data_IF_069692828492
#
_entry.id   IF_069692828492
#
_cell.length_a   1.000
_cell.length_b   1.000
_cell.length_c   1.000
_cell.angle_alpha   90.00
_cell.angle_beta   90.00
_cell.angle_gamma   90.00
#
_symmetry.space_group_name_H-M   'P 1'
#
loop_
_entity.id
_entity.type
_entity.pdbx_description
1 polymer ?
#
# COMPACT_ATOMS: atom_id res chain seq x y z
N UNK A 1 -18.26 -10.25 -28.30
CA UNK A 1 -18.83 -10.32 -27.25
C UNK A 1 -18.82 -11.39 -25.95
N UNK A 2 -18.23 -12.79 -26.46
CA UNK A 2 -17.41 -13.79 -25.29
C UNK A 2 -16.32 -13.13 -24.13
N UNK A 3 -15.77 -11.95 -24.30
CA UNK A 3 -14.99 -11.65 -23.65
C UNK A 3 -15.34 -10.61 -22.60
N UNK A 4 -16.58 -10.03 -23.03
CA UNK A 4 -17.29 -9.10 -21.60
C UNK A 4 -17.99 -10.07 -20.82
N UNK A 5 -19.03 -11.31 -21.52
CA UNK A 5 -19.74 -12.60 -20.90
C UNK A 5 -18.60 -13.26 -19.74
N UNK A 6 -17.52 -13.83 -20.36
CA UNK A 6 -16.33 -13.74 -19.23
C UNK A 6 -15.80 -12.98 -18.20
N UNK A 7 -15.92 -11.76 -18.36
CA UNK A 7 -15.40 -10.88 -17.45
C UNK A 7 -16.48 -10.54 -16.44
N UNK A 8 -17.58 -10.14 -16.98
CA UNK A 8 -18.98 -10.36 -16.02
C UNK A 8 -19.47 -11.84 -15.30
N UNK A 9 -19.33 -12.58 -15.92
CA UNK A 9 -19.30 -14.23 -15.14
C UNK A 9 -18.42 -14.38 -14.11
N UNK A 10 -16.61 -14.04 -14.29
CA UNK A 10 -15.78 -13.87 -13.28
C UNK A 10 -15.95 -13.11 -12.10
N UNK A 11 -16.63 -11.98 -12.42
CA UNK A 11 -16.75 -10.95 -11.45
C UNK A 11 -18.03 -11.33 -10.53
N UNK A 12 -19.13 -11.60 -11.63
CA UNK A 12 -20.35 -12.71 -10.43
C UNK A 12 -19.93 -13.58 -9.63
N UNK A 13 -18.32 -14.42 -10.01
CA UNK A 13 -18.37 -15.49 -9.19
C UNK A 13 -17.84 -15.09 -8.12
N UNK A 14 -16.58 -13.79 -8.00
CA UNK A 14 -15.88 -13.29 -6.69
C UNK A 14 -16.85 -12.63 -6.00
N UNK A 15 -17.94 -11.74 -6.60
CA UNK A 15 -18.74 -11.29 -5.32
C UNK A 15 -20.05 -11.92 -5.12
N UNK A 16 -20.58 -12.92 -5.37
CA UNK A 16 -21.08 -14.17 -5.26
C UNK A 16 -20.33 -14.79 -3.93
N UNK A 17 -19.33 -15.24 -3.84
CA UNK A 17 -18.30 -15.85 -3.24
C UNK A 17 -18.05 -15.00 -1.56
N UNK A 18 -17.21 -13.82 -2.28
CA UNK A 18 -17.68 -12.96 -0.87
C UNK A 18 -18.26 -12.41 -0.35
N UNK A 19 -19.86 -12.78 -0.83
CA UNK A 19 -20.97 -12.41 0.08
C UNK A 19 -21.39 -13.89 0.90
N UNK A 20 -21.05 -14.83 0.56
CA UNK A 20 -21.46 -15.93 1.11
C UNK A 20 -20.37 -16.09 2.12
N UNK A 21 -19.46 -16.04 2.02
CA UNK A 21 -18.17 -15.92 3.26
C UNK A 21 -18.20 -15.09 4.34
N UNK A 22 -19.04 -13.84 3.67
CA UNK A 22 -19.22 -12.65 4.81
C UNK A 22 -20.56 -13.58 5.55
N UNK A 23 -21.38 -13.65 4.56
CA UNK A 23 -22.43 -14.51 5.61
C UNK A 23 -22.00 -15.31 6.27
N UNK A 24 -21.32 -16.40 6.37
CA UNK A 24 -20.84 -17.24 6.90
C UNK A 24 -20.04 -17.12 7.91
N UNK A 25 -19.53 -16.43 8.11
CA UNK A 25 -18.37 -15.59 9.31
C UNK A 25 -19.31 -14.65 10.18
N UNK A 26 -20.54 -14.01 10.01
CA UNK A 26 -21.29 -13.64 10.55
C UNK A 26 -22.05 -14.49 11.61
N UNK A 27 -22.70 -15.23 11.09
CA UNK A 27 -22.70 -16.34 11.84
C UNK A 27 -22.27 -16.91 12.77
N UNK A 28 -20.77 -17.33 12.16
CA UNK A 28 -20.02 -17.87 13.19
C UNK A 28 -19.65 -16.92 14.25
N UNK A 29 -19.13 -15.70 14.00
CA UNK A 29 -19.09 -15.01 14.88
C UNK A 29 -20.17 -14.69 15.82
N UNK A 30 -21.09 -14.33 15.82
CA UNK A 30 -22.59 -14.46 16.74
C UNK A 30 -22.61 -15.33 17.47
N UNK A 31 -22.74 -16.30 16.97
CA UNK A 31 -22.76 -17.84 16.86
C UNK A 31 -21.73 -18.45 18.62
N UNK A 32 -20.25 -18.11 18.06
CA UNK A 32 -19.42 -18.75 18.95
C UNK A 32 -19.19 -17.46 20.47
N UNK A 33 -19.87 -16.02 19.88
CA UNK A 33 -19.86 -15.07 21.01
C UNK A 33 -21.00 -15.29 22.19
N UNK A 34 -22.22 -15.84 21.89
CA UNK A 34 -22.80 -16.68 22.79
C UNK A 34 -22.60 -17.73 23.86
N UNK A 35 -21.63 -18.88 22.64
CA UNK A 35 -21.29 -20.05 23.39
C UNK A 35 -20.00 -19.92 23.98
N UNK A 36 -19.38 -18.66 24.20
CA UNK A 36 -18.03 -18.50 24.80
C UNK A 36 -18.67 -17.54 25.88
N UNK A 37 -19.70 -16.72 25.98
CA UNK A 37 -20.50 -16.02 27.25
C UNK A 37 -20.58 -16.91 27.98
N UNK A 38 -21.36 -17.79 27.01
CA UNK A 38 -22.11 -19.37 28.06
C UNK A 38 -21.46 -20.05 28.95
N UNK A 39 -20.05 -20.54 28.25
CA UNK A 39 -19.24 -21.19 29.00
C UNK A 39 -18.13 -21.06 29.47
N UNK A 40 -18.34 -19.60 29.81
CA UNK A 40 -17.09 -18.76 30.15
C UNK A 40 -15.48 -18.91 29.51
N UNK A 41 -15.88 -19.00 28.28
CA UNK A 41 -14.39 -19.90 27.47
C UNK A 41 -13.76 -18.70 26.32
N UNK A 42 -12.66 -18.18 26.96
CA UNK A 42 -11.66 -16.80 26.47
C UNK A 42 -11.82 -17.36 24.84
N UNK A 43 -10.88 -18.73 25.25
CA UNK A 43 -10.56 -19.27 23.35
C UNK A 43 -11.86 -18.81 22.83
N UNK A 44 -12.98 -19.39 23.11
CA UNK A 44 -13.87 -19.53 21.92
C UNK A 44 -14.44 -17.90 21.83
N UNK A 45 -14.59 -16.91 22.48
CA UNK A 45 -14.52 -15.56 22.33
C UNK A 45 -13.54 -14.70 21.37
N UNK A 46 -12.20 -15.69 21.61
CA UNK A 46 -10.96 -14.99 20.41
C UNK A 46 -11.37 -15.51 19.24
N UNK A 47 -11.61 -16.56 19.04
CA UNK A 47 -11.97 -17.18 17.76
C UNK A 47 -13.02 -16.29 17.41
N UNK A 48 -14.02 -16.30 17.89
CA UNK A 48 -15.29 -15.27 17.82
C UNK A 48 -15.04 -13.70 16.94
N UNK A 49 -14.22 -13.25 17.85
CA UNK A 49 -13.34 -12.03 17.47
C UNK A 49 -12.55 -11.77 16.35
N UNK A 50 -12.02 -12.99 16.10
CA UNK A 50 -11.32 -13.28 14.67
C UNK A 50 -12.03 -13.37 13.44
N UNK A 51 -13.42 -13.75 13.69
CA UNK A 51 -14.61 -13.91 12.83
C UNK A 51 -15.11 -13.39 12.59
N UNK A 52 -15.25 -11.71 13.49
CA UNK A 52 -15.91 -10.50 13.76
C UNK A 52 -14.91 -9.61 12.71
N UNK A 53 -13.88 -9.99 12.88
CA UNK A 53 -12.79 -9.23 12.29
C UNK A 53 -12.72 -9.21 10.68
N UNK A 54 -12.97 -10.61 10.17
CA UNK A 54 -12.87 -11.01 8.91
C UNK A 54 -14.78 -9.86 8.33
N UNK A 55 -15.12 -10.07 8.90
CA UNK A 55 -16.73 -9.69 8.47
C UNK A 55 -16.55 -7.78 8.40
N UNK A 56 -16.13 -7.53 9.34
CA UNK A 56 -15.66 -5.75 9.53
C UNK A 56 -14.90 -5.74 8.57
N UNK A 57 -13.68 -6.34 8.01
CA UNK A 57 -13.14 -5.91 6.98
C UNK A 57 -14.15 -6.01 5.57
N UNK A 58 -14.84 -7.40 5.06
CA UNK A 58 -14.87 -7.05 4.24
C UNK A 58 -16.74 -6.25 4.36
N UNK A 59 -17.28 -5.62 5.00
CA UNK A 59 -18.26 -4.28 5.03
C UNK A 59 -17.92 -3.42 4.67
N UNK A 60 -16.47 -2.88 5.57
CA UNK A 60 -15.74 -1.78 5.18
C UNK A 60 -15.50 -1.57 3.79
N UNK A 61 -14.65 -3.07 3.43
CA UNK A 61 -14.18 -3.08 1.74
C UNK A 61 -15.69 -2.73 0.78
N UNK A 62 -16.62 -3.06 1.26
CA UNK A 62 -18.22 -2.50 0.29
C UNK A 62 -18.26 -1.06 1.26
N UNK A 63 -18.22 -0.48 2.29
CA UNK A 63 -18.66 0.17 2.40
C UNK A 63 -17.51 2.11 2.59
N UNK A 64 -16.67 1.75 2.27
CA UNK A 64 -15.41 2.14 2.35
C UNK A 64 -15.61 2.67 0.17
N UNK A 65 -15.70 1.08 -0.43
CA UNK A 65 -15.67 2.02 -1.46
C UNK A 65 -16.78 2.38 -1.98
N UNK A 66 -17.85 1.78 -1.87
CA UNK A 66 -18.79 3.09 -1.75
C UNK A 66 -18.57 4.65 -1.41
N UNK A 67 -17.82 4.56 -0.89
CA UNK A 67 -17.86 6.22 -0.30
C UNK A 67 -16.80 6.80 -1.20
N UNK A 68 -15.73 5.87 -0.97
CA UNK A 68 -14.46 6.21 -2.38
C UNK A 68 -15.01 6.43 -3.85
N UNK A 69 -16.06 6.03 -3.91
CA UNK A 69 -16.74 6.35 -5.58
C UNK A 69 -17.27 7.49 -5.69
N UNK A 70 -17.18 8.50 -4.68
CA UNK A 70 -18.00 9.61 -4.79
C UNK A 70 -17.61 10.64 -5.65
N UNK A 71 -17.96 11.25 -6.54
CA UNK A 71 -17.27 11.85 -7.43
C UNK A 71 -16.87 12.91 -6.53
N UNK A 72 -15.71 13.91 -7.16
CA UNK A 72 -15.06 15.50 -6.92
C UNK A 72 -15.80 15.98 -6.44
N UNK A 73 -16.27 17.08 -5.63
CA UNK A 73 -17.09 18.08 -5.17
C UNK A 73 -16.08 19.50 -4.87
N UNK A 74 -16.85 20.37 -4.08
CA UNK A 74 -16.09 22.09 -4.09
C UNK A 74 -15.06 21.44 -2.75
N UNK A 75 -15.53 20.65 -1.81
CA UNK A 75 -14.31 20.41 -0.72
C UNK A 75 -13.37 19.72 -0.81
N UNK A 76 -13.60 18.75 -1.95
CA UNK A 76 -12.47 17.33 -2.27
C UNK A 76 -12.90 17.57 -3.82
N UNK A 77 -11.52 18.09 -4.55
CA UNK A 77 -11.45 18.18 -6.02
C UNK A 77 -10.87 17.09 -6.26
N UNK A 78 -10.04 16.13 -5.70
CA UNK A 78 -9.65 14.75 -6.15
C UNK A 78 -10.42 13.59 -6.00
N UNK A 79 -11.49 14.33 -5.38
CA UNK A 79 -12.59 12.81 -4.69
C UNK A 79 -12.44 12.20 -3.23
N UNK A 80 -13.20 11.54 -3.19
CA UNK A 80 -13.06 10.85 -2.23
C UNK A 80 -12.53 9.77 -1.72
N UNK A 81 -11.56 8.99 -2.61
CA UNK A 81 -10.64 7.77 -2.62
C UNK A 81 -10.56 7.37 -1.40
N UNK A 82 -9.83 8.83 -0.55
CA UNK A 82 -8.52 8.32 0.72
C UNK A 82 -9.76 7.62 2.19
N UNK A 83 -11.53 8.03 1.48
CA UNK A 83 -11.68 7.05 2.15
C UNK A 83 -12.32 6.29 3.24
N UNK A 84 -11.68 4.62 1.40
CA UNK A 84 -11.10 3.64 1.86
C UNK A 84 -10.03 3.58 2.66
N UNK A 85 -8.91 4.13 2.71
CA UNK A 85 -8.15 4.16 4.02
C UNK A 85 -8.61 4.59 5.11
N UNK A 86 -9.32 5.37 5.61
CA UNK A 86 -9.63 6.28 6.69
C UNK A 86 -10.80 5.19 7.32
N UNK A 87 -11.54 4.23 6.21
CA UNK A 87 -12.43 3.28 7.11
C UNK A 87 -11.84 2.00 7.38
N UNK A 88 -10.76 1.76 6.88
CA UNK A 88 -9.67 0.67 7.13
C UNK A 88 -8.81 0.57 8.53
N UNK A 89 -8.89 2.21 8.81
CA UNK A 89 -8.03 2.86 9.32
C UNK A 89 -8.97 2.64 11.20
N UNK A 90 -10.44 2.86 11.05
CA UNK A 90 -11.07 3.00 12.07
C UNK A 90 -11.32 1.15 12.32
N UNK A 91 -11.37 0.29 11.25
CA UNK A 91 -11.28 -0.81 11.66
C UNK A 91 -10.07 -1.46 12.14
N UNK A 92 -8.90 -1.05 11.98
CA UNK A 92 -7.78 -1.74 12.48
C UNK A 92 -7.56 -1.21 13.91
N UNK A 93 -8.05 -0.16 14.13
CA UNK A 93 -8.10 0.54 15.69
C UNK A 93 -9.22 -0.21 16.39
N UNK A 94 -9.95 -0.46 15.96
CA UNK A 94 -11.02 -1.82 16.69
C UNK A 94 -10.59 -3.47 16.69
N UNK A 95 -10.06 -3.31 15.11
CA UNK A 95 -9.52 -5.17 15.84
C UNK A 95 -8.44 -5.07 16.97
N UNK A 96 -7.34 -4.19 16.64
CA UNK A 96 -6.25 -3.63 17.32
C UNK A 96 -7.08 -4.15 19.53
N UNK A 97 -7.49 -3.38 19.42
CA UNK A 97 -8.50 -2.94 20.91
C UNK A 97 -8.94 -4.15 21.65
N UNK A 98 -9.36 -4.96 20.19
CA UNK A 98 -10.05 -6.35 20.76
C UNK A 98 -9.25 -7.31 21.32
N UNK A 99 -7.93 -7.45 20.00
CA UNK A 99 -6.86 -8.22 20.48
C UNK A 99 -6.23 -7.69 21.71
N UNK A 100 -6.37 -6.46 22.30
CA UNK A 100 -5.69 -5.54 23.88
C UNK A 100 -6.60 -6.36 24.87
N UNK A 101 -7.87 -5.84 24.56
CA UNK A 101 -9.18 -6.71 25.67
C UNK A 101 -8.90 -7.85 25.80
N UNK A 102 -8.52 -8.90 24.70
CA UNK A 102 -8.41 -10.21 24.54
C UNK A 102 -7.17 -10.56 25.13
N UNK A 103 -5.96 -10.31 25.16
CA UNK A 103 -4.96 -10.56 25.36
C UNK A 103 -4.54 -10.40 27.40
N UNK A 104 -5.05 -9.17 27.19
CA UNK A 104 -6.15 -9.12 29.35
C UNK A 104 -6.43 -10.01 29.47
N UNK A 105 -7.47 -10.59 29.07
CA UNK A 105 -8.80 -11.60 29.31
C UNK A 105 -8.10 -13.16 29.15
N UNK A 106 -6.79 -13.15 28.34
CA UNK A 106 -6.65 -14.17 28.56
C UNK A 106 -5.44 -14.57 29.16
N UNK A 107 -4.82 -13.70 29.67
CA UNK A 107 -3.24 -13.59 30.90
C UNK A 107 -4.43 -13.27 32.24
N UNK A 108 -5.24 -12.70 32.23
CA UNK A 108 -6.31 -12.78 34.09
C UNK A 108 -6.03 -13.93 34.03
N UNK A 109 -7.05 -15.01 32.66
CA UNK A 109 -7.31 -16.87 33.12
C UNK A 109 -6.10 -17.41 33.20
N UNK A 110 -5.30 -17.29 32.58
CA UNK A 110 -3.95 -17.74 33.29
C UNK A 110 -2.91 -17.75 34.51
N UNK A 111 -3.49 -16.47 35.41
CA UNK A 111 -3.17 -16.15 36.17
C UNK A 111 -4.17 -16.70 37.48
N UNK A 112 -5.39 -16.32 37.36
CA UNK A 112 -6.59 -16.70 38.15
C UNK A 112 -7.35 -17.93 37.05
N UNK A 113 -7.20 -18.84 37.38
CA UNK A 113 -7.70 -19.75 35.99
C UNK A 113 -9.14 -20.09 36.59
N UNK A 114 -10.31 -19.83 35.73
CA UNK A 114 -11.26 -19.84 36.00
C UNK A 114 -12.10 -21.56 35.12
N UNK A 115 -13.25 -21.76 36.04
CA UNK A 115 -13.60 -23.18 35.28
C UNK A 115 -14.19 -23.47 34.22
N UNK A 116 -13.84 -23.33 33.21
CA UNK A 116 -14.81 -23.39 32.16
C UNK A 116 -15.75 -24.63 32.17
N UNK A 117 -17.40 -24.13 32.09
CA UNK A 117 -18.47 -24.66 31.84
C UNK A 117 -19.51 -25.12 30.64
N UNK A 118 -17.83 -26.82 29.85
CA UNK A 118 -18.88 -26.51 28.69
C UNK A 118 -19.50 -27.82 29.05
N UNK A 119 -20.64 -26.90 28.03
CA UNK A 119 -22.12 -28.39 27.64
C UNK A 119 -21.64 -29.27 26.39
N UNK A 120 -22.34 -30.32 26.56
CA UNK A 120 -22.45 -31.18 25.44
C UNK A 120 -23.15 -30.19 23.84
N UNK A 121 -23.54 -29.49 24.39
CA UNK A 121 -24.09 -28.43 23.54
C UNK A 121 -23.12 -27.52 23.11
N UNK A 122 -22.51 -26.88 23.37
CA UNK A 122 -21.15 -26.34 23.08
C UNK A 122 -20.04 -26.64 22.41
N UNK A 123 -19.86 -28.11 22.70
CA UNK A 123 -18.79 -28.88 22.20
C UNK A 123 -19.51 -29.69 20.39
N UNK A 124 -20.82 -29.70 20.05
CA UNK A 124 -20.95 -29.57 18.79
C UNK A 124 -21.01 -28.90 18.53
N UNK A 125 -21.20 -27.88 18.91
CA UNK A 125 -21.59 -26.37 18.19
C UNK A 125 -20.20 -26.30 18.08
N UNK A 126 -18.86 -26.22 18.87
CA UNK A 126 -17.69 -26.01 18.06
C UNK A 126 -17.22 -27.20 16.94
N UNK A 127 -17.52 -27.99 17.41
CA UNK A 127 -17.36 -29.06 16.14
C UNK A 127 -17.95 -28.31 14.92
N UNK A 128 -19.36 -28.18 14.52
CA UNK A 128 -20.27 -27.43 13.91
C UNK A 128 -19.26 -25.83 13.17
N UNK A 129 -18.94 -25.52 13.94
CA UNK A 129 -18.12 -24.20 13.51
C UNK A 129 -16.82 -24.64 12.38
N UNK A 130 -15.88 -25.81 13.40
CA UNK A 130 -14.57 -25.80 12.98
C UNK A 130 -15.53 -26.72 11.06
N UNK A 131 -16.01 -27.41 11.32
CA UNK A 131 -16.84 -28.19 9.72
C UNK A 131 -17.41 -27.09 8.62
N UNK A 132 -18.35 -26.00 9.17
CA UNK A 132 -18.30 -24.76 8.63
C UNK A 132 -16.97 -24.07 7.65
N UNK A 133 -15.90 -24.11 8.41
CA UNK A 133 -15.31 -23.37 8.32
C UNK A 133 -13.93 -23.71 7.19
N UNK A 134 -14.16 -25.06 7.62
CA UNK A 134 -13.32 -26.18 6.36
C UNK A 134 -14.26 -26.00 5.17
N UNK A 135 -15.53 -26.11 4.98
CA UNK A 135 -16.57 -26.06 4.13
C UNK A 135 -16.31 -25.41 3.06
N UNK A 136 -16.15 -24.01 3.93
CA UNK A 136 -16.08 -22.61 3.27
C UNK A 136 -15.41 -22.40 2.46
N UNK A 137 -13.84 -22.45 3.40
CA UNK A 137 -12.71 -22.21 3.06
C UNK A 137 -11.86 -23.49 1.85
N UNK A 138 -12.26 -24.25 1.59
CA UNK A 138 -12.56 -25.20 0.75
C UNK A 138 -13.45 -24.81 -0.71
N UNK A 139 -14.58 -24.17 -0.14
CA UNK A 139 -15.91 -23.68 -1.28
C UNK A 139 -15.21 -22.18 -1.80
N UNK A 140 -14.41 -21.26 -0.90
CA UNK A 140 -14.06 -20.48 -1.34
C UNK A 140 -12.87 -20.27 -2.31
N UNK A 141 -11.79 -21.41 -1.94
CA UNK A 141 -10.32 -21.48 -2.43
C UNK A 141 -11.04 -22.03 -3.97
N UNK A 142 -12.15 -23.28 -4.21
CA UNK A 142 -12.18 -23.35 -5.61
C UNK A 142 -12.43 -22.86 -6.42
N UNK A 143 -13.59 -21.35 -5.42
CA UNK A 143 -14.02 -20.76 -6.40
C UNK A 143 -13.03 -19.32 -7.35
N UNK A 144 -12.22 -19.33 -6.79
CA UNK A 144 -10.85 -18.70 -6.50
C UNK A 144 -9.83 -19.39 -7.78
N UNK A 145 -9.99 -20.28 -8.07
CA UNK A 145 -9.10 -21.24 -8.74
C UNK A 145 -10.09 -20.71 -10.13
N UNK A 146 -11.43 -21.08 -10.21
CA UNK A 146 -12.07 -21.28 -10.82
C UNK A 146 -12.48 -19.90 -11.58
N UNK A 147 -12.05 -18.60 -10.61
CA UNK A 147 -12.08 -17.32 -11.15
C UNK A 147 -11.17 -16.53 -11.49
N UNK A 148 -9.89 -17.84 -11.50
CA UNK A 148 -8.07 -17.46 -11.32
C UNK A 148 -8.48 -15.32 -10.52
N UNK A 149 -8.77 -15.49 -9.24
CA UNK A 149 -8.47 -14.69 -8.31
C UNK A 149 -7.79 -15.26 -7.16
N UNK A 150 -6.59 -14.64 -7.13
CA UNK A 150 -5.83 -14.71 -5.62
C UNK A 150 -6.28 -14.37 -4.86
N UNK A 151 -7.19 -13.27 -4.71
CA UNK A 151 -7.65 -12.65 -3.37
C UNK A 151 -9.17 -13.20 -2.85
N UNK A 152 -9.08 -14.38 -3.84
CA UNK A 152 -10.23 -15.61 -3.30
C UNK A 152 -9.65 -17.08 -2.74
N UNK A 153 -8.10 -16.91 -3.39
CA UNK A 153 -7.53 -18.25 -3.55
C UNK A 153 -6.70 -17.87 -1.94
N UNK A 154 -7.00 -16.89 -1.66
CA UNK A 154 -5.80 -16.10 -0.10
C UNK A 154 -6.84 -16.45 0.81
N UNK A 155 -8.49 -15.89 1.01
CA UNK A 155 -9.79 -15.91 1.63
C UNK A 155 -9.90 -17.12 2.01
N UNK A 156 -9.79 -18.26 0.71
CA UNK A 156 -10.06 -19.53 1.28
C UNK A 156 -9.14 -20.25 2.11
N UNK A 157 -7.91 -19.87 1.96
CA UNK A 157 -7.23 -20.31 2.71
C UNK A 157 -6.89 -19.94 3.99
N UNK A 158 -7.54 -18.54 3.84
CA UNK A 158 -7.31 -17.71 5.63
C UNK A 158 -8.42 -18.76 6.40
N UNK A 159 -9.62 -19.10 5.65
CA UNK A 159 -11.01 -19.76 6.33
C UNK A 159 -10.19 -21.13 6.55
N UNK A 160 -9.25 -21.83 6.36
CA UNK A 160 -8.88 -22.86 6.45
C UNK A 160 -7.70 -22.61 7.56
N UNK A 161 -7.38 -21.94 7.87
CA UNK A 161 -6.35 -21.63 8.86
C UNK A 161 -7.17 -20.94 10.19
N UNK A 162 -8.04 -20.45 9.84
CA UNK A 162 -9.45 -20.26 10.94
C UNK A 162 -9.45 -21.47 11.88
N UNK A 163 -10.42 -22.69 10.69
CA UNK A 163 -10.26 -23.90 11.06
C UNK A 163 -9.17 -24.69 12.16
N UNK A 164 -8.33 -24.21 11.69
CA UNK A 164 -7.05 -24.91 12.46
C UNK A 164 -7.16 -23.91 13.89
N UNK A 165 -7.30 -22.73 13.88
CA UNK A 165 -7.67 -22.29 15.07
C UNK A 165 -8.55 -22.66 15.92
N UNK A 166 -10.19 -22.66 15.35
CA UNK A 166 -10.96 -23.11 16.13
C UNK A 166 -11.09 -24.30 16.53
N UNK A 167 -10.56 -25.37 15.62
CA UNK A 167 -10.10 -26.99 16.00
C UNK A 167 -9.14 -26.49 17.30
N UNK A 168 -8.20 -25.85 17.41
CA UNK A 168 -7.35 -26.31 18.49
C UNK A 168 -7.55 -25.67 19.61
N UNK A 169 -9.10 -24.81 19.69
CA UNK A 169 -9.67 -24.47 20.93
C UNK A 169 -10.63 -25.44 21.37
N UNK A 170 -11.64 -26.28 20.66
CA UNK A 170 -11.84 -27.41 20.38
C UNK A 170 -10.72 -28.76 21.49
N UNK A 171 -9.83 -28.57 20.73
CA UNK A 171 -8.96 -29.93 21.37
C UNK A 171 -8.30 -29.42 22.99
N UNK A 172 -8.48 -28.19 23.27
CA UNK A 172 -7.99 -27.42 24.20
C UNK A 172 -9.46 -27.61 25.73
N UNK A 173 -10.59 -27.82 24.81
CA UNK A 173 -11.62 -28.18 25.71
C UNK A 173 -11.63 -29.74 25.94
N UNK A 174 -11.74 -30.38 24.96
CA UNK A 174 -11.82 -31.91 25.21
C UNK A 174 -10.43 -31.99 26.23
N UNK A 175 -9.26 -31.61 25.90
CA UNK A 175 -7.89 -31.55 26.86
C UNK A 175 -8.49 -31.55 28.60
N UNK A 176 -9.33 -30.11 28.90
CA UNK A 176 -9.52 -29.97 30.27
C UNK A 176 -10.68 -30.68 30.37
N UNK A 177 -11.42 -31.47 29.83
CA UNK A 177 -12.98 -32.42 30.47
C UNK A 177 -12.16 -33.55 30.52
N UNK A 178 -11.11 -33.92 29.97
CA UNK A 178 -10.43 -35.39 30.06
C UNK A 178 -9.42 -35.16 31.33
N UNK A 179 -8.44 -34.91 31.34
CA UNK A 179 -7.40 -34.07 32.12
C UNK A 179 -7.43 -32.91 32.98
N UNK A 180 -8.75 -31.88 33.32
CA UNK A 180 -8.34 -31.04 34.02
C UNK A 180 -7.24 -29.88 33.76
N UNK A 181 -6.84 -30.17 32.15
CA UNK A 181 -5.48 -29.18 32.28
C UNK A 181 -6.20 -28.00 31.33
N UNK A 182 -5.79 -26.45 32.10
CA UNK A 182 -6.74 -25.51 31.23
C UNK A 182 -5.64 -24.80 30.36
N UNK A 183 -5.57 -25.51 29.42
CA UNK A 183 -4.88 -25.06 28.21
C UNK A 183 -5.31 -24.15 27.71
N UNK A 184 -6.99 -23.85 27.68
CA UNK A 184 -7.28 -22.75 27.25
C UNK A 184 -7.11 -21.74 27.11
N UNK A 185 -6.72 -21.01 27.93
CA UNK A 185 -6.25 -19.38 28.19
C UNK A 185 -4.92 -19.78 27.62
N UNK A 186 -3.95 -20.25 27.19
CA UNK A 186 -2.84 -20.36 26.49
C UNK A 186 -3.24 -19.88 25.20
N UNK A 187 -4.13 -21.19 24.63
CA UNK A 187 -4.68 -20.84 23.32
C UNK A 187 -5.16 -19.66 22.75
N UNK A 188 -6.43 -18.87 23.54
CA UNK A 188 -6.42 -17.86 23.93
C UNK A 188 -5.70 -16.60 23.90
N UNK A 189 -4.41 -16.68 24.41
CA UNK A 189 -3.37 -15.62 24.65
C UNK A 189 -2.67 -16.07 23.17
N UNK A 190 -2.12 -16.86 22.95
CA UNK A 190 -2.16 -17.10 21.37
C UNK A 190 -2.88 -16.38 19.94
N UNK A 191 -3.93 -16.92 20.66
CA UNK A 191 -4.84 -16.32 19.02
C UNK A 191 -5.23 -14.60 19.55
N UNK A 192 -4.67 -14.22 20.72
CA UNK A 192 -4.91 -12.68 21.07
C UNK A 192 -3.48 -11.96 20.59
N UNK A 193 -2.63 -12.80 20.65
CA UNK A 193 -1.33 -12.37 19.80
C UNK A 193 -1.04 -12.59 18.40
N UNK A 194 -1.77 -13.46 17.58
CA UNK A 194 -2.35 -12.93 16.06
C UNK A 194 -2.98 -11.87 15.87
N UNK A 195 -4.21 -11.95 16.80
CA UNK A 195 -5.22 -10.25 16.30
C UNK A 195 -4.06 -9.56 16.58
N UNK A 196 -3.36 -9.14 17.75
CA UNK A 196 -2.59 -8.03 18.15
C UNK A 196 -1.81 -7.57 16.41
N UNK A 197 -1.11 -8.54 16.36
CA UNK A 197 -0.27 -8.69 15.33
C UNK A 197 -0.61 -8.11 13.79
N UNK A 198 -2.00 -8.90 13.13
CA UNK A 198 -2.50 -8.68 12.24
C UNK A 198 -3.18 -6.95 12.47
N UNK A 199 -3.84 -6.85 13.82
CA UNK A 199 -4.61 -5.45 14.33
C UNK A 199 -3.84 -3.78 14.07
N UNK A 200 -2.28 -4.64 14.21
CA UNK A 200 -1.11 -3.43 14.03
C UNK A 200 -0.54 -3.51 12.75
N UNK A 201 -0.18 -4.42 12.57
CA UNK A 201 -0.28 -4.53 10.74
C UNK A 201 -0.95 -3.44 9.85
N UNK A 202 -2.21 -3.91 9.72
CA UNK A 202 -2.84 -2.96 9.09
C UNK A 202 -3.29 -1.98 9.67
N UNK A 203 -3.12 -1.24 10.94
CA UNK A 203 -3.08 -0.05 11.40
C UNK A 203 -1.63 0.67 10.74
N UNK A 204 -0.65 0.43 10.75
CA UNK A 204 0.41 0.62 10.53
C UNK A 204 0.44 0.75 8.65
N UNK A 205 0.01 -0.14 8.06
CA UNK A 205 -0.01 -0.47 6.49
C UNK A 205 -1.34 0.85 5.74
N UNK A 206 -2.40 0.90 6.66
CA UNK A 206 -3.18 2.03 6.12
C UNK A 206 -2.67 3.58 6.76
N UNK A 207 -2.30 3.44 7.99
CA UNK A 207 -1.52 4.98 8.15
C UNK A 207 -0.57 4.97 7.04
N UNK A 208 0.38 4.22 6.11
CA UNK A 208 1.17 4.37 5.34
C UNK A 208 0.96 5.01 4.19
N UNK A 209 -0.23 4.17 3.58
CA UNK A 209 -0.74 5.23 2.53
C UNK A 209 -1.44 6.64 3.18
N UNK A 210 -2.05 6.72 4.11
CA UNK A 210 -1.99 7.83 4.71
C UNK A 210 -1.73 9.28 4.33
N UNK A 211 -0.36 8.80 4.77
CA UNK A 211 0.54 9.58 5.14
C UNK A 211 1.66 9.92 3.56
N UNK A 212 1.73 9.18 3.17
CA UNK A 212 2.00 8.94 1.37
C UNK A 212 2.97 8.12 1.44
N UNK A 213 2.80 6.76 1.03
CA UNK A 213 4.52 6.19 0.86
C UNK A 213 4.44 6.38 -0.21
N UNK A 214 6.21 5.66 -0.89
CA UNK A 214 6.70 5.24 -1.69
C UNK A 214 6.11 5.03 -3.06
N UNK A 215 6.00 5.45 -4.34
CA UNK A 215 5.53 4.80 -4.93
C UNK A 215 6.33 3.14 -5.74
N UNK A 216 5.60 2.47 -6.31
CA UNK A 216 6.16 1.48 -6.91
C UNK A 216 6.87 1.82 -7.69
N UNK A 217 8.13 1.05 -7.56
CA UNK A 217 9.41 1.35 -8.19
C UNK A 217 9.10 1.08 -9.89
N UNK A 218 8.45 -0.04 -10.15
CA UNK A 218 7.73 -0.63 -11.37
C UNK A 218 6.97 0.39 -12.11
N UNK A 219 5.89 0.94 -11.49
CA UNK A 219 5.14 2.45 -12.05
C UNK A 219 6.12 3.21 -12.67
N UNK A 220 7.07 3.68 -11.90
CA UNK A 220 8.04 4.96 -11.77
C UNK A 220 8.81 4.90 -13.16
N UNK A 221 9.42 3.30 -13.10
CA UNK A 221 10.08 2.78 -14.78
C UNK A 221 9.40 3.10 -15.66
N UNK A 222 8.11 2.44 -15.80
CA UNK A 222 7.10 2.13 -16.37
C UNK A 222 6.96 3.82 -16.90
N UNK A 223 6.44 4.33 -16.20
CA UNK A 223 6.33 6.44 -16.76
C UNK A 223 7.02 6.81 -17.34
N UNK A 224 8.64 6.62 -16.78
CA UNK A 224 9.98 7.56 -17.02
C UNK A 224 10.18 6.72 -18.47
N UNK A 225 9.78 5.45 -18.76
CA UNK A 225 10.19 5.11 -20.29
C UNK A 225 9.27 5.18 -21.22
N UNK A 226 7.62 5.71 -20.98
CA UNK A 226 7.28 6.13 -21.53
C UNK A 226 7.45 7.38 -22.00
N UNK A 227 8.11 8.35 -21.07
CA UNK A 227 8.55 9.78 -21.59
C UNK A 227 9.37 9.93 -22.70
N UNK A 228 10.66 9.06 -22.01
CA UNK A 228 12.13 9.00 -22.70
C UNK A 228 11.84 8.75 -24.13
N UNK A 229 10.61 7.80 -24.06
CA UNK A 229 10.33 7.17 -25.70
C UNK A 229 9.80 8.31 -26.50
N UNK A 230 9.57 9.86 -26.18
CA UNK A 230 9.56 10.48 -26.75
C UNK A 230 10.42 11.15 -27.64
N UNK A 231 10.84 11.47 -28.61
CA UNK A 231 12.68 11.81 -29.42
C UNK A 231 12.80 13.22 -28.84
N UNK A 232 11.71 13.94 -28.31
CA UNK A 232 12.02 15.10 -27.92
C UNK A 232 12.59 15.32 -26.17
N UNK A 233 12.20 14.49 -25.79
CA UNK A 233 12.29 13.68 -24.15
C UNK A 233 14.03 13.76 -24.14
N UNK A 234 14.78 14.25 -23.71
CA UNK A 234 16.16 13.91 -23.41
C UNK A 234 16.19 12.87 -22.25
N UNK A 235 14.94 13.21 -21.54
CA UNK A 235 15.18 12.81 -19.55
C UNK A 235 13.99 12.62 -18.96
N UNK A 236 13.65 12.62 -17.96
CA UNK A 236 12.44 12.20 -16.72
C UNK A 236 12.88 11.92 -15.57
N UNK A 237 12.57 13.17 -14.88
CA UNK A 237 13.11 13.38 -12.94
C UNK A 237 12.17 14.37 -12.61
N UNK A 238 12.55 14.12 -10.99
CA UNK A 238 11.51 14.50 -9.98
C UNK A 238 10.61 14.28 -10.22
N UNK A 239 9.72 12.66 -10.72
CA UNK A 239 8.36 11.93 -10.78
C UNK A 239 8.10 11.42 -9.17
N UNK A 240 7.59 12.39 -9.04
CA UNK A 240 6.29 12.11 -7.63
C UNK A 240 4.97 12.05 -8.04
N UNK A 241 4.74 11.11 -7.17
CA UNK A 241 3.25 10.36 -7.19
C UNK A 241 2.53 10.58 -6.08
N UNK A 242 1.03 11.00 -5.86
CA UNK A 242 0.23 11.09 -4.90
C UNK A 242 -0.70 10.63 -5.19
N UNK A 243 -0.97 9.14 -4.16
CA UNK A 243 -2.11 8.71 -4.21
C UNK A 243 -3.49 9.28 -3.44
N UNK A 244 -4.34 9.19 -3.76
CA UNK A 244 -5.56 9.90 -3.44
C UNK A 244 -6.59 8.70 -3.07
N UNK A 245 -6.29 7.63 -3.13
CA UNK A 245 -6.96 6.46 -2.83
C UNK A 245 -6.58 5.23 -3.67
N UNK A 246 -7.82 3.86 -3.98
CA UNK A 246 -7.12 2.87 -4.61
C UNK A 246 -7.42 3.47 -6.16
N UNK A 247 -6.03 3.39 -7.17
CA UNK A 247 -6.83 3.72 -8.50
C UNK A 247 -6.64 4.99 -9.00
N UNK A 248 -6.43 5.95 -8.14
CA UNK A 248 -6.23 7.34 -8.15
C UNK A 248 -5.40 7.55 -7.68
N UNK A 249 -4.02 7.90 -8.76
CA UNK A 249 -3.29 8.31 -8.62
C UNK A 249 -2.76 9.61 -9.54
N UNK A 250 -2.18 10.54 -9.30
CA UNK A 250 -1.77 12.08 -9.54
C UNK A 250 0.03 11.98 -9.62
N UNK A 251 0.23 12.53 -10.72
CA UNK A 251 1.82 12.75 -10.68
C UNK A 251 2.22 13.81 -11.48
N UNK A 252 3.54 14.64 -10.92
CA UNK A 252 4.11 15.70 -11.21
C UNK A 252 5.51 15.12 -11.81
N UNK A 253 5.75 15.45 -12.94
CA UNK A 253 7.33 15.26 -13.38
C UNK A 253 8.23 16.83 -13.97
N UNK A 254 9.47 15.91 -13.89
CA UNK A 254 10.21 17.24 -14.74
C UNK A 254 10.93 16.54 -15.83
N UNK A 255 10.67 17.34 -16.91
CA UNK A 255 11.06 17.09 -18.07
C UNK A 255 11.96 17.28 -18.99
N UNK A 256 13.39 17.02 -19.66
CA UNK A 256 14.15 17.77 -19.82
C UNK A 256 14.00 17.92 -21.65
N UNK A 257 14.34 19.02 -22.02
CA UNK A 257 13.50 19.42 -23.43
C UNK A 257 14.83 20.02 -24.26
N UNK A 258 15.21 20.23 -25.16
CA UNK A 258 15.92 21.17 -26.57
C UNK A 258 15.17 22.68 -26.10
N UNK A 259 16.28 23.60 -25.50
CA UNK A 259 16.75 24.78 -25.67
C UNK A 259 15.84 25.90 -26.92
N UNK A 260 15.58 24.89 -27.88
CA UNK A 260 15.39 25.98 -29.07
C UNK A 260 13.56 25.49 -29.04
N UNK A 261 12.65 24.61 -28.49
CA UNK A 261 11.31 24.41 -28.72
C UNK A 261 10.69 25.38 -27.92
N UNK A 262 10.27 25.95 -29.25
CA UNK A 262 8.59 26.90 -28.99
C UNK A 262 7.49 26.63 -27.75
N UNK A 263 7.13 27.33 -26.79
CA UNK A 263 5.89 26.85 -26.34
C UNK A 263 5.07 26.14 -26.93
N UNK A 264 4.50 26.55 -28.14
CA UNK A 264 3.31 25.75 -28.72
C UNK A 264 3.60 24.41 -29.34
N UNK A 265 4.98 24.16 -29.48
CA UNK A 265 5.63 22.89 -29.36
C UNK A 265 5.49 22.19 -28.33
N UNK A 266 6.25 22.54 -27.00
CA UNK A 266 5.54 21.82 -25.61
C UNK A 266 4.22 21.61 -25.45
N UNK A 267 3.46 22.58 -25.70
CA UNK A 267 1.80 22.33 -25.66
C UNK A 267 1.51 21.24 -26.01
N UNK A 268 1.89 20.77 -26.93
CA UNK A 268 1.63 19.66 -28.03
C UNK A 268 2.49 18.55 -27.62
N UNK A 269 3.76 18.68 -26.84
CA UNK A 269 3.75 17.18 -26.52
C UNK A 269 3.52 16.88 -25.23
N UNK A 270 3.19 17.78 -24.20
CA UNK A 270 2.74 18.21 -23.10
C UNK A 270 1.46 17.43 -23.04
N UNK A 271 0.29 17.35 -23.81
CA UNK A 271 -0.81 17.08 -24.11
C UNK A 271 -0.83 15.08 -24.79
N UNK A 272 0.00 15.06 -25.33
CA UNK A 272 0.74 14.00 -25.77
C UNK A 272 0.89 12.64 -24.76
N UNK A 273 1.73 13.08 -24.44
CA UNK A 273 2.18 12.81 -22.89
C UNK A 273 1.54 12.61 -22.14
N UNK A 274 0.40 13.16 -21.27
CA UNK A 274 -0.85 13.10 -20.82
C UNK A 274 -1.65 12.04 -20.87
N UNK A 275 -2.08 11.86 -22.36
CA UNK A 275 -3.15 10.76 -22.66
C UNK A 275 -2.24 9.99 -22.58
N UNK A 276 -0.60 9.63 -23.32
CA UNK A 276 -0.22 8.37 -23.25
C UNK A 276 -0.06 7.62 -21.59
N UNK A 277 0.59 8.25 -21.11
CA UNK A 277 0.90 8.12 -19.55
C UNK A 277 -0.71 7.29 -18.75
N UNK A 278 -1.60 8.15 -19.12
CA UNK A 278 -2.95 7.96 -18.09
C UNK A 278 -3.19 6.78 -19.52
N UNK A 279 -2.96 6.64 -20.39
CA UNK A 279 -3.75 4.82 -20.65
C UNK A 279 -2.94 3.73 -20.45
N UNK A 280 -2.14 4.01 -20.47
CA UNK A 280 -1.09 3.20 -19.82
C UNK A 280 -0.80 2.49 -18.37
N UNK A 281 -0.92 3.95 -17.89
CA UNK A 281 -1.03 3.13 -16.40
C UNK A 281 -1.79 3.56 -15.43
N UNK A 282 -3.58 4.06 -16.20
CA UNK A 282 -3.84 5.10 -15.12
C UNK A 282 -3.66 6.29 -14.61
N UNK A 283 -2.59 6.87 -14.42
CA UNK A 283 -2.10 7.80 -13.61
C UNK A 283 -2.42 8.99 -14.29
N UNK A 284 -2.54 10.08 -13.77
CA UNK A 284 -3.17 10.76 -14.00
C UNK A 284 -1.74 12.45 -13.85
N UNK A 285 -1.53 12.41 -15.17
CA UNK A 285 -0.35 13.73 -14.84
C UNK A 285 -0.67 15.12 -14.86
N UNK A 286 -0.63 15.74 -13.37
CA UNK A 286 -1.41 17.11 -13.31
C UNK A 286 -0.37 18.23 -13.76
N UNK A 287 0.86 18.12 -13.61
CA UNK A 287 1.94 18.87 -13.70
C UNK A 287 3.24 18.43 -14.71
N UNK A 288 3.83 19.41 -15.21
CA UNK A 288 4.77 19.28 -16.14
C UNK A 288 5.72 20.12 -15.78
N UNK A 289 7.09 20.08 -15.52
CA UNK A 289 7.91 20.82 -15.48
C UNK A 289 8.84 20.93 -16.52
N UNK A 290 9.85 21.91 -17.10
CA UNK A 290 10.40 21.88 -18.34
C UNK A 290 11.77 22.14 -17.46
N UNK A 291 12.76 21.67 -17.92
CA UNK A 291 14.21 21.95 -18.06
C UNK A 291 14.53 22.05 -19.65
N UNK A 292 15.64 23.16 -19.92
CA UNK A 292 15.90 23.21 -20.91
C UNK A 292 17.37 22.88 -20.70
N UNK A 293 18.12 22.44 -22.17
CA UNK A 293 19.18 21.94 -21.88
C UNK A 293 19.64 22.62 -23.79
N UNK A 294 20.90 22.54 -23.07
CA UNK A 294 21.91 23.68 -24.02
C UNK A 294 22.16 22.81 -25.93
N UNK A 295 21.19 23.05 -26.49
CA UNK A 295 21.57 22.07 -27.87
C UNK A 295 22.66 23.08 -29.12
N UNK A 296 22.49 24.79 -29.02
CA UNK A 296 23.62 24.74 -29.79
C UNK A 296 24.83 25.55 -29.47
N UNK A 297 25.42 25.44 -28.09
CA UNK A 297 27.04 25.22 -27.44
C UNK A 297 27.28 23.96 -27.09
N UNK A 298 28.15 23.51 -28.46
CA UNK A 298 28.96 22.20 -28.15
C UNK A 298 29.88 22.15 -26.84
N UNK A 299 30.43 23.60 -26.61
CA UNK A 299 30.63 23.87 -25.33
C UNK A 299 30.09 23.44 -23.80
N UNK A 300 29.35 23.95 -24.45
CA UNK A 300 28.23 23.44 -22.89
C UNK A 300 27.88 22.19 -22.89
N UNK A 301 27.66 21.49 -23.73
CA UNK A 301 27.43 20.06 -23.36
C UNK A 301 28.69 19.54 -22.67
N UNK A 302 29.86 19.99 -23.23
CA UNK A 302 31.09 19.49 -22.62
C UNK A 302 31.27 20.03 -21.13
N UNK A 303 30.95 21.12 -20.93
CA UNK A 303 30.77 21.75 -19.29
C UNK A 303 29.74 20.56 -18.71
N UNK A 304 28.18 20.22 -19.00
CA UNK A 304 27.35 19.83 -18.57
C UNK A 304 27.95 18.08 -18.17
N UNK A 305 28.49 17.53 -19.16
CA UNK A 305 28.99 16.48 -19.08
C UNK A 305 30.38 16.44 -17.33
N UNK A 306 31.26 17.23 -18.11
CA UNK A 306 32.72 17.47 -16.66
C UNK A 306 32.09 17.55 -15.14
N UNK A 307 30.98 18.79 -15.43
CA UNK A 307 30.36 18.79 -14.19
C UNK A 307 29.35 17.37 -13.53
N UNK A 308 28.37 16.72 -14.40
CA UNK A 308 27.86 15.33 -13.65
C UNK A 308 28.77 14.72 -13.45
N UNK A 309 29.94 14.23 -14.29
CA UNK A 309 30.70 13.53 -13.31
C UNK A 309 31.31 13.94 -12.75
N UNK A 310 31.75 14.90 -12.01
CA UNK A 310 31.86 15.38 -10.95
C UNK A 310 31.11 15.07 -9.51
N UNK A 311 30.37 15.48 -10.13
CA UNK A 311 28.86 15.35 -8.94
C UNK A 311 28.85 14.33 -8.74
N UNK A 312 28.45 13.00 -9.76
CA UNK A 312 28.26 11.84 -9.80
C UNK A 312 29.78 10.91 -9.09
N UNK A 313 30.59 11.74 -8.77
CA UNK A 313 31.62 11.15 -7.67
C UNK A 313 31.49 10.84 -6.57
N UNK A 314 30.67 11.56 -5.74
CA UNK A 314 30.43 11.58 -4.83
C UNK A 314 29.31 10.73 -4.61
N UNK A 315 29.68 9.66 -3.22
CA UNK A 315 29.34 8.17 -3.26
C UNK A 315 27.12 8.52 -2.56
N UNK A 316 27.16 9.94 -1.95
CA UNK A 316 26.12 10.95 -2.16
C UNK A 316 24.73 10.87 -3.16
N UNK A 317 25.35 10.56 -4.24
CA UNK A 317 25.13 11.89 -5.29
C UNK A 317 24.38 10.37 -6.21
N UNK A 318 22.94 10.48 -6.61
CA UNK A 318 21.99 9.74 -7.33
C UNK A 318 21.96 9.99 -8.44
N UNK A 319 21.82 11.12 -9.14
CA UNK A 319 21.77 11.87 -10.76
C UNK A 319 21.70 13.27 -10.28
N UNK A 320 22.05 13.72 -11.64
CA UNK A 320 22.50 14.90 -11.90
C UNK A 320 21.16 15.31 -13.22
N UNK A 321 20.38 16.22 -13.00
CA UNK A 321 19.40 17.06 -14.03
C UNK A 321 19.44 18.16 -13.92
N UNK A 322 18.44 18.86 -14.80
CA UNK A 322 17.85 20.14 -14.99
C UNK A 322 19.66 20.93 -15.41
N UNK A 323 20.04 20.55 -16.43
CA UNK A 323 21.70 21.24 -16.10
C UNK A 323 21.62 22.12 -17.34
N UNK A 324 21.86 23.38 -16.98
CA UNK A 324 22.14 24.54 -18.30
C UNK A 324 23.34 25.52 -17.79
N UNK A 325 24.00 25.68 -18.99
CA UNK A 325 24.99 26.82 -18.80
C UNK A 325 24.30 28.53 -19.79
N UNK A 326 24.70 29.06 -19.53
CA UNK A 326 24.67 30.71 -20.30
C UNK A 326 25.96 31.07 -20.30
N UNK A 327 27.35 30.88 -20.97
CA UNK A 327 28.52 31.22 -21.22
C UNK A 327 29.00 32.92 -20.84
N UNK A 328 28.03 33.53 -21.93
CA UNK A 328 27.83 34.91 -21.95
C UNK A 328 27.98 35.38 -20.39
N UNK A 329 26.79 35.38 -19.88
CA UNK A 329 26.16 35.75 -18.82
C UNK A 329 27.24 34.91 -17.35
N UNK A 330 27.93 34.00 -17.80
CA UNK A 330 28.77 33.28 -16.69
C UNK A 330 27.73 32.78 -15.89
N UNK A 331 26.80 31.63 -15.85
CA UNK A 331 26.06 31.10 -14.97
C UNK A 331 25.69 30.00 -15.34
N UNK A 332 25.47 28.72 -14.51
CA UNK A 332 25.58 27.48 -14.19
C UNK A 332 24.05 27.40 -13.21
N UNK A 333 23.01 26.53 -13.70
CA UNK A 333 22.31 25.95 -12.80
C UNK A 333 22.34 24.49 -12.91
N UNK A 334 22.28 23.94 -12.04
CA UNK A 334 21.65 22.08 -12.22
C UNK A 334 21.41 21.52 -10.98
N UNK A 335 20.28 20.34 -11.14
CA UNK A 335 20.27 19.88 -10.05
C UNK A 335 20.56 18.75 -9.74
N UNK A 336 20.48 18.24 -8.02
CA UNK A 336 21.54 16.56 -7.65
C UNK A 336 20.51 15.77 -6.45
N UNK A 337 19.85 14.90 -7.66
CA UNK A 337 19.40 13.85 -6.07
C UNK A 337 20.34 13.52 -5.19
N UNK A 338 20.28 13.49 -3.99
CA UNK A 338 20.59 12.86 -3.17
C UNK A 338 20.70 11.65 -2.17
N UNK A 339 20.81 11.03 -1.54
CA UNK A 339 20.65 9.85 -0.58
C UNK A 339 19.95 10.86 0.80
N UNK A 340 18.95 9.71 1.08
CA UNK A 340 18.41 10.04 1.89
C UNK A 340 19.50 10.44 3.48
N UNK A 341 19.02 11.21 4.32
CA UNK A 341 19.56 11.67 5.94
C UNK A 341 20.81 12.58 5.54
N UNK A 342 20.86 12.96 4.52
CA UNK A 342 21.66 14.18 4.34
C UNK A 342 21.25 15.82 4.50
N UNK A 343 21.68 16.76 4.97
CA UNK A 343 21.65 18.06 5.04
C UNK A 343 22.17 18.71 3.80
N UNK A 344 20.87 19.52 3.14
CA UNK A 344 21.11 20.03 1.79
C UNK A 344 22.17 21.21 2.16
N UNK A 345 22.69 21.82 2.98
CA UNK A 345 22.90 23.10 3.23
C UNK A 345 24.58 23.15 2.56
N UNK A 346 25.07 22.11 3.40
CA UNK A 346 26.86 21.62 3.17
C UNK A 346 26.70 21.16 2.32
N UNK A 347 26.01 20.22 1.53
CA UNK A 347 26.30 19.94 0.17
C UNK A 347 26.12 21.10 -0.87
N UNK A 348 24.96 21.84 -1.09
CA UNK A 348 25.21 23.09 -2.03
C UNK A 348 26.39 23.79 -1.90
N UNK A 349 26.81 24.15 -0.77
CA UNK A 349 28.39 24.96 -0.12
C UNK A 349 28.86 24.45 -0.81
N UNK A 350 29.34 22.71 -0.68
CA UNK A 350 30.49 22.01 -1.60
C UNK A 350 30.45 21.90 -2.81
N UNK A 351 29.01 21.45 -4.17
CA UNK A 351 28.90 21.99 -5.14
C UNK A 351 29.25 22.75 -5.80
N UNK A 352 28.67 24.18 -4.72
CA UNK A 352 29.16 25.63 -5.35
C UNK A 352 30.67 25.77 -5.69
N UNK A 353 31.74 25.12 -4.47
CA UNK A 353 33.34 25.40 -4.20
C UNK A 353 33.67 24.84 -5.42
N UNK A 354 33.64 23.50 -5.75
CA UNK A 354 34.06 22.01 -6.25
C UNK A 354 33.64 22.83 -8.22
N UNK A 355 32.29 23.11 -8.60
CA UNK A 355 32.63 23.95 -9.65
C UNK A 355 33.13 25.41 -10.02
N UNK A 356 33.24 26.11 -8.66
CA UNK A 356 33.85 27.38 -8.75
C UNK A 356 35.17 27.22 -9.45
N UNK A 357 35.76 26.35 -8.20
CA UNK A 357 37.18 25.86 -9.00
C UNK A 357 37.59 25.32 -10.47
N UNK A 358 36.62 24.40 -10.92
CA UNK A 358 36.51 23.99 -12.26
C UNK A 358 36.49 25.32 -13.46
N UNK A 359 35.66 26.14 -12.84
CA UNK A 359 35.23 27.27 -13.85
C UNK A 359 34.90 28.29 -13.36
N UNK A 360 36.18 29.32 -12.88
CA UNK A 360 36.29 29.88 -12.15
C UNK A 360 35.48 31.55 -12.80
N UNK A 361 34.72 31.83 -12.27
CA UNK A 361 34.21 33.49 -12.45
C UNK A 361 32.72 33.01 -12.79
N UNK A 362 31.78 31.91 -13.16
CA UNK A 362 31.03 31.72 -12.52
C UNK A 362 30.01 31.91 -11.67
N UNK A 363 28.46 32.03 -12.00
CA UNK A 363 27.70 32.25 -10.81
C UNK A 363 27.33 30.78 -11.00
N UNK A 364 27.16 30.02 -9.93
CA UNK A 364 26.93 28.52 -9.96
C UNK A 364 25.42 28.59 -8.49
N UNK A 365 24.05 28.35 -9.70
CA UNK A 365 22.59 27.61 -8.53
C UNK A 365 22.77 26.18 -8.63
N UNK A 366 22.53 25.47 -7.17
CA UNK A 366 22.34 24.66 -7.64
C UNK A 366 20.81 23.95 -6.46
N UNK A 367 20.02 22.82 -6.02
CA UNK A 367 19.24 22.80 -5.80
C UNK A 367 19.40 21.38 -5.65
N UNK A 368 19.37 21.29 -4.18
CA UNK A 368 19.28 19.38 -3.98
C UNK A 368 18.31 18.45 -4.09
N UNK A 369 18.00 17.92 -4.34
CA UNK A 369 16.53 17.13 -4.41
C UNK A 369 16.71 15.69 -3.84
N UNK A 370 15.37 15.28 -3.02
CA UNK A 370 15.15 14.01 -2.22
C UNK A 370 14.41 13.21 -3.25
N UNK A 371 15.64 11.65 -3.16
CA UNK A 371 14.98 10.42 -3.96
C UNK A 371 13.39 10.00 -3.97
N UNK A 372 12.69 11.06 -4.34
CA UNK A 372 11.00 10.91 -4.20
C UNK A 372 10.76 9.93 -5.50
N UNK A 373 11.40 9.50 -6.57
CA UNK A 373 11.54 9.38 -7.85
C UNK A 373 11.67 7.76 -7.32
N UNK A 374 11.85 6.68 -6.11
CA UNK A 374 12.41 5.64 -6.45
C UNK A 374 13.40 4.78 -7.04
N UNK A 375 14.40 5.78 -6.92
CA UNK A 375 15.55 5.66 -7.81
C UNK A 375 16.64 4.79 -7.09
N UNK A 376 17.04 4.51 -5.67
CA UNK A 376 17.00 3.82 -4.51
C UNK A 376 16.25 2.63 -4.78
N UNK A 377 16.02 1.24 -5.38
CA UNK A 377 15.02 0.73 -4.99
C UNK A 377 14.56 -0.42 -5.98
#
# INVERSE_FOLDING_TARGET
>A
MGISLAKGRRESIILRTSFIGIGVNVLLAGFKTVVGFSTNSIAILMDAVNNLSDVLSSVITVAGAKLADRNPDFEHPFGHGRYEYLSALVISIIIFYAGVTAMVESVKKIIEPEVPEYTTASLILLVVAVIAKIILGRYVKAKGQEADSGALIGSGSDALFDAVLSFSVLVAALVYLEWGLPLESYVGALIACFILKSGYGMLRDTLNEILGERPDPQLVREIKNLLVAEPEIQGAYDLMINNYGPGRNYASVHIELPDVMTVEQVDLLTHRIHEKIFKATGVHLSGVTVYSYNTRDPEAAAIREKVSQMVMRHPWALQVHGFYVDRKAKTMRFDVVVTFGRDRGPIVQELKEEVGKLYPGYTVSVDVDRDISALQG
#
